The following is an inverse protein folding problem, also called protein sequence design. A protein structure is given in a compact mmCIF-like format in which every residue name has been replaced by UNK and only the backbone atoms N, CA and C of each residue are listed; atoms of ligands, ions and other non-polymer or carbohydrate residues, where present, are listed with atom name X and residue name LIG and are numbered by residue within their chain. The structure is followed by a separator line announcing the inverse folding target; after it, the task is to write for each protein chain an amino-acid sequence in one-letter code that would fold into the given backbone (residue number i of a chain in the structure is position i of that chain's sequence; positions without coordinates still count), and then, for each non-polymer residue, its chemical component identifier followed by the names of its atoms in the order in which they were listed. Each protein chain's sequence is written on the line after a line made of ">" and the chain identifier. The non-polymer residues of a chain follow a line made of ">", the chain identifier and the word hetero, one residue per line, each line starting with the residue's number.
data_IF_541086238218
#
_entry.id   IF_541086238218
#
_cell.length_a   1.000
_cell.length_b   1.000
_cell.length_c   1.000
_cell.angle_alpha   90.00
_cell.angle_beta   90.00
_cell.angle_gamma   90.00
#
_symmetry.space_group_name_H-M   'P 1'
#
loop_
_entity.id
_entity.type
_entity.pdbx_description
1 polymer ?
#
# COMPACT_ATOMS: atom_id res chain seq x y z
N UNK A 1 4.21 11.03 12.25
CA UNK A 1 2.87 11.39 12.00
C UNK A 1 2.88 9.46 11.22
N UNK A 2 1.84 8.84 11.43
CA UNK A 2 1.15 7.08 10.73
C UNK A 2 -0.26 7.55 9.67
N UNK A 3 -0.14 7.28 8.80
CA UNK A 3 -1.46 7.41 7.64
C UNK A 3 -1.67 5.76 7.65
N UNK A 4 -3.14 5.62 8.03
CA UNK A 4 -3.22 4.22 8.30
C UNK A 4 -4.81 4.16 7.18
N UNK A 5 -4.76 2.90 6.50
CA UNK A 5 -5.51 2.42 6.29
C UNK A 5 -6.22 1.43 6.71
N UNK A 6 -7.85 1.13 7.84
CA UNK A 6 -8.29 0.00 8.11
C UNK A 6 -9.66 -0.71 7.16
N UNK A 7 -8.68 -1.42 7.06
CA UNK A 7 -10.21 -2.51 6.14
C UNK A 7 -10.22 -3.74 6.87
N UNK A 8 -11.47 -3.32 8.33
CA UNK A 8 -11.52 -4.94 9.14
C UNK A 8 -13.07 -5.27 8.32
N UNK A 9 -13.21 -6.67 8.18
CA UNK A 9 -14.30 -7.16 8.42
C UNK A 9 -14.31 -8.20 9.49
N UNK A 10 -15.15 -8.97 10.36
CA UNK A 10 -15.75 -9.51 11.00
C UNK A 10 -14.82 -10.91 11.13
N UNK A 11 -14.21 -11.63 10.38
CA UNK A 11 -13.14 -12.63 10.41
C UNK A 11 -11.69 -12.26 9.80
N UNK A 12 -11.34 -10.64 9.68
CA UNK A 12 -10.06 -10.51 9.18
C UNK A 12 -9.80 -9.12 9.00
N UNK A 13 -8.44 -8.63 9.86
CA UNK A 13 -8.22 -7.23 9.46
C UNK A 13 -7.19 -7.11 9.07
N UNK A 14 -7.13 -6.42 8.38
CA UNK A 14 -6.02 -5.92 6.81
C UNK A 14 -5.99 -4.21 7.63
N UNK A 15 -4.36 -3.89 7.59
CA UNK A 15 -4.26 -2.75 8.41
C UNK A 15 -3.07 -2.63 7.16
N UNK A 16 -3.00 -1.11 6.68
CA UNK A 16 -1.72 -0.78 6.03
C UNK A 16 -1.28 0.81 6.70
N UNK A 17 -0.37 0.88 7.85
CA UNK A 17 0.54 1.80 7.74
C UNK A 17 1.41 2.48 7.23
N UNK A 18 1.44 3.65 6.68
CA UNK A 18 2.55 4.35 5.91
C UNK A 18 3.34 5.26 6.71
N UNK A 19 4.38 4.51 6.87
CA UNK A 19 5.40 5.46 7.94
C UNK A 19 6.20 6.59 6.67
N UNK A 20 7.07 7.15 7.48
CA UNK A 20 8.44 8.21 6.61
C UNK A 20 9.43 7.11 5.91
N UNK A 21 9.64 5.69 6.48
CA UNK A 21 10.80 4.99 5.89
C UNK A 21 10.05 4.16 4.88
N UNK A 22 9.00 3.61 5.32
CA UNK A 22 8.42 2.56 4.65
C UNK A 22 6.86 2.13 5.00
N UNK A 23 6.19 1.01 4.41
CA UNK A 23 5.18 0.78 5.09
C UNK A 23 4.82 -0.55 6.42
N UNK A 24 3.93 -1.03 7.21
CA UNK A 24 3.41 -2.04 7.44
C UNK A 24 2.19 -2.35 7.29
N UNK A 25 2.32 -3.49 6.59
CA UNK A 25 0.69 -4.61 5.92
C UNK A 25 0.26 -5.19 7.53
N UNK A 26 -0.77 -5.01 7.95
CA UNK A 26 -0.62 -6.24 9.29
C UNK A 26 -1.99 -6.97 8.73
N UNK A 27 -2.28 -8.79 8.09
CA UNK A 27 -2.95 -9.58 7.76
C UNK A 27 -3.32 -10.13 8.99
N UNK A 28 -4.42 -10.18 9.82
CA UNK A 28 -4.64 -11.03 10.81
C UNK A 28 -5.51 -12.60 10.63
N UNK A 29 -5.36 -12.84 9.46
CA UNK A 29 -6.01 -14.58 8.80
C UNK A 29 -5.60 -15.53 9.00
N UNK A 30 -5.60 -16.58 8.91
CA UNK A 30 -5.04 -18.12 9.67
C UNK A 30 -3.46 -18.29 9.31
N UNK A 31 -3.10 -17.60 8.32
CA UNK A 31 -1.58 -17.04 7.66
C UNK A 31 -0.90 -15.74 8.02
N UNK A 32 -1.76 -15.01 7.96
CA UNK A 32 -1.47 -13.69 8.35
C UNK A 32 -0.43 -12.95 9.14
N UNK A 33 -0.07 -11.93 9.15
CA UNK A 33 1.02 -11.73 10.14
C UNK A 33 1.26 -9.84 9.44
N UNK A 34 2.13 -9.36 10.76
CA UNK A 34 3.17 -7.86 10.64
C UNK A 34 3.87 -8.21 9.82
N UNK A 35 3.82 -7.58 8.70
CA UNK A 35 4.93 -6.89 7.80
C UNK A 35 5.61 -5.67 7.49
N UNK A 36 6.95 -5.43 7.71
CA UNK A 36 7.40 -4.16 7.25
C UNK A 36 8.38 -4.73 5.76
N UNK A 37 8.31 -3.36 5.16
CA UNK A 37 8.46 -2.90 4.19
C UNK A 37 8.98 -1.71 3.87
N UNK A 38 10.08 -1.61 3.02
CA UNK A 38 11.01 -0.33 3.10
C UNK A 38 10.36 0.36 1.45
N UNK A 39 9.92 1.94 1.38
CA UNK A 39 9.40 1.96 0.10
C UNK A 39 10.40 1.53 -1.49
N UNK A 40 12.13 1.13 -1.17
CA UNK A 40 12.41 0.58 -2.15
C UNK A 40 12.10 -0.81 -2.39
N UNK A 41 11.41 -1.46 -1.59
CA UNK A 41 11.31 -2.84 -1.69
C UNK A 41 9.69 -2.94 -2.44
N UNK A 42 9.04 -1.82 -2.34
CA UNK A 42 7.85 -1.78 -3.15
C UNK A 42 8.03 -1.76 -4.55
N UNK A 43 7.80 -2.58 -5.45
CA UNK A 43 7.74 -2.60 -7.08
C UNK A 43 7.06 -1.83 -7.67
N UNK A 44 5.55 -1.91 -7.25
CA UNK A 44 4.65 -1.33 -7.49
C UNK A 44 3.35 -1.27 -7.19
N UNK A 45 2.59 -0.52 -7.14
CA UNK A 45 1.51 0.07 -6.25
C UNK A 45 0.20 0.39 -7.39
N UNK A 46 -0.82 -0.68 -7.39
CA UNK A 46 -2.28 -0.35 -7.87
C UNK A 46 -3.51 0.04 -7.50
N UNK A 47 -4.07 0.65 -8.00
CA UNK A 47 -5.72 0.67 -7.13
C UNK A 47 -6.60 0.21 -8.15
N UNK A 48 -7.54 -1.11 -7.60
CA UNK A 48 -8.92 -1.79 -8.29
C UNK A 48 -9.45 -0.54 -8.54
N UNK A 49 -10.39 -0.29 -9.82
CA UNK A 49 -11.48 -0.03 -9.58
C UNK A 49 -12.73 -0.44 -8.55
N UNK A 50 -12.30 -1.78 -8.39
CA UNK A 50 -13.41 -2.45 -6.85
C UNK A 50 -12.86 -1.99 -5.17
N UNK A 51 -11.94 -0.85 -5.38
CA UNK A 51 -11.62 0.09 -4.74
C UNK A 51 -10.74 -1.02 -3.39
N UNK A 52 -9.68 -1.33 -4.16
CA UNK A 52 -8.48 -2.06 -3.46
C UNK A 52 -7.60 -1.76 -4.04
N UNK A 53 -6.52 -1.42 -2.96
CA UNK A 53 -4.89 -1.09 -3.00
C UNK A 53 -4.17 -2.24 -2.72
N UNK A 54 -3.37 -2.30 -3.73
CA UNK A 54 -2.72 -3.61 -3.95
C UNK A 54 -1.16 -3.06 -4.20
N UNK A 55 -0.03 -3.68 -3.22
CA UNK A 55 1.14 -3.52 -3.57
C UNK A 55 2.17 -4.69 -3.59
N UNK A 56 3.01 -4.67 -4.35
CA UNK A 56 4.07 -6.33 -4.76
C UNK A 56 5.25 -5.57 -4.44
N UNK A 57 5.65 -6.77 -3.51
CA UNK A 57 7.28 -6.56 -2.83
C UNK A 57 7.87 -8.02 -3.53
N UNK A 58 8.91 -8.31 -4.14
CA UNK A 58 9.59 -9.39 -4.94
C UNK A 58 8.43 -9.94 -5.71
N UNK A 59 8.35 -11.16 -5.38
CA UNK A 59 7.27 -12.01 -5.94
C UNK A 59 5.64 -12.16 -4.98
N UNK A 60 5.53 -11.51 -4.10
CA UNK A 60 4.42 -11.36 -3.38
C UNK A 60 3.72 -10.20 -3.82
N UNK A 61 2.03 -10.40 -3.33
CA UNK A 61 1.84 -9.26 -3.39
C UNK A 61 0.41 -9.12 -2.30
N UNK A 62 0.70 -8.06 -2.10
CA UNK A 62 -0.48 -7.76 -1.01
C UNK A 62 -1.54 -6.78 -1.06
N UNK A 63 -2.68 -6.92 -0.45
CA UNK A 63 -3.89 -5.79 -1.09
C UNK A 63 -5.05 -6.21 0.34
N UNK A 64 -5.00 -4.39 -0.12
CA UNK A 64 -5.73 -3.55 1.23
C UNK A 64 -7.01 -3.10 0.44
N UNK A 65 -8.61 -3.45 1.29
CA UNK A 65 -9.60 -2.76 0.50
C UNK A 65 -9.37 -1.73 0.85
N UNK A 66 -10.27 -0.67 0.44
CA UNK A 66 -10.15 0.85 0.75
C UNK A 66 -11.85 1.53 0.40
N UNK A 67 -11.89 2.76 1.01
CA UNK A 67 -12.93 3.31 0.96
C UNK A 67 -12.81 4.91 0.43
N UNK A 68 -13.44 4.85 -0.81
CA UNK A 68 -12.85 6.33 -2.06
C UNK A 68 -13.65 7.46 -1.22
N UNK A 69 -14.87 7.60 -0.35
CA UNK A 69 -15.05 8.48 0.67
C UNK A 69 -14.52 8.92 1.50
N UNK A 70 -13.13 7.92 1.99
CA UNK A 70 -12.89 8.14 2.97
C UNK A 70 -11.70 8.94 2.71
N UNK A 71 -11.44 10.59 3.49
CA UNK A 71 -10.49 11.02 2.80
C UNK A 71 -8.85 10.48 3.59
N UNK A 72 -9.04 9.77 4.53
CA UNK A 72 -7.53 9.44 5.40
C UNK A 72 -7.36 8.44 4.57
N UNK A 73 -8.38 7.91 3.52
CA UNK A 73 -8.02 6.66 3.01
C UNK A 73 -6.91 7.35 1.64
N UNK A 74 -7.52 7.61 1.12
CA UNK A 74 -7.11 8.74 -0.07
C UNK A 74 -5.74 9.81 0.27
N UNK A 75 -5.81 10.17 1.53
CA UNK A 75 -4.09 10.49 2.11
C UNK A 75 -3.44 10.01 2.10
N UNK A 76 -3.74 8.65 2.52
CA UNK A 76 -2.80 7.30 2.66
C UNK A 76 -2.03 6.59 1.36
N UNK A 77 -3.05 6.37 0.95
CA UNK A 77 -2.81 6.33 -0.64
C UNK A 77 -1.92 7.25 -1.54
N UNK A 78 -2.12 8.34 -1.53
CA UNK A 78 -1.67 9.59 -2.30
C UNK A 78 -0.06 9.81 -1.51
N UNK A 79 0.39 9.59 -0.51
CA UNK A 79 1.59 9.38 0.59
C UNK A 79 2.05 8.45 0.61
N UNK A 80 1.42 7.28 -0.05
CA UNK A 80 2.07 6.01 -0.20
C UNK A 80 2.76 5.70 -1.64
N UNK A 81 2.00 6.50 -2.92
CA UNK A 81 2.13 7.03 -3.81
C UNK A 81 3.26 7.66 -4.37
N UNK A 82 3.28 8.58 -3.59
CA UNK A 82 4.28 9.89 -3.66
C UNK A 82 5.18 9.32 -3.13
N UNK A 83 5.59 8.27 -2.26
CA UNK A 83 6.86 7.68 -1.33
C UNK A 83 7.20 6.54 -2.21
N UNK A 84 6.60 6.05 -2.80
CA UNK A 84 7.61 5.01 -3.53
C UNK A 84 7.94 5.62 -5.10
N UNK A 85 7.39 6.61 -5.61
CA UNK A 85 8.23 7.30 -6.63
C UNK A 85 8.92 7.74 -6.34
N UNK A 86 9.46 8.48 -5.00
CA UNK A 86 10.44 9.34 -4.76
C UNK A 86 10.92 8.83 -4.41
N UNK A 87 11.35 7.63 -3.69
CA UNK A 87 12.84 5.95 -3.54
C UNK A 87 12.86 5.54 -4.93
N UNK A 88 12.61 5.34 -6.08
CA UNK A 88 12.66 4.69 -7.07
C UNK A 88 12.96 6.35 -8.09
N UNK A 89 13.53 7.45 -7.75
CA UNK A 89 14.02 8.34 -8.02
C UNK A 89 13.21 9.18 -9.57
N UNK A 90 11.69 8.43 -9.41
CA UNK A 90 10.85 8.52 -10.21
C UNK A 90 10.10 10.03 -10.14
N UNK A 91 10.25 11.28 -11.43
CA UNK A 91 9.55 12.69 -11.41
C UNK A 91 8.11 12.36 -11.63
N UNK A 92 7.44 13.18 -10.81
CA UNK A 92 6.04 12.81 -10.60
C UNK A 92 5.37 12.84 -12.10
N UNK A 93 4.44 12.13 -12.29
CA UNK A 93 3.94 11.64 -13.77
C UNK A 93 4.55 10.88 -14.66
N UNK A 94 5.45 10.07 -14.34
CA UNK A 94 6.44 8.55 -15.10
C UNK A 94 5.81 7.31 -14.50
N UNK A 95 4.50 6.67 -15.29
CA UNK A 95 4.37 5.70 -15.22
C UNK A 95 5.26 4.22 -15.71
N UNK A 96 5.70 3.65 -14.67
CA UNK A 96 6.43 2.18 -14.84
C UNK A 96 5.52 1.41 -15.91
N UNK A 97 6.65 1.39 -17.26
CA UNK A 97 6.53 0.42 -18.24
C UNK A 97 6.29 -0.59 -17.60
N UNK A 98 5.20 -1.91 -18.38
CA UNK A 98 5.00 -3.19 -17.84
C UNK A 98 6.35 -3.84 -18.02
N UNK A 99 7.38 -4.04 -17.16
CA UNK A 99 8.29 -5.14 -17.31
C UNK A 99 9.56 -4.46 -17.44
N UNK A 100 10.15 -4.37 -16.99
CA UNK A 100 11.75 -3.93 -17.04
C UNK A 100 12.51 -4.77 -15.98
#
# INVERSE_FOLDING_TARGET
>A
MALVIRASTLLTKRILKVHSDGVTHLETSFMGGRRKFGFREIGCVLMSSHRVLSFQVGYEVFSVPTKPGNRRHQETIQALISAVRTAHGMPPGMVLPPGA
#
